data_IF_754048812678
#
_entry.id   IF_754048812678
#
_cell.length_a   1.000
_cell.length_b   1.000
_cell.length_c   1.000
_cell.angle_alpha   90.00
_cell.angle_beta   90.00
_cell.angle_gamma   90.00
#
_symmetry.space_group_name_H-M   'P 1'
#
loop_
_entity.id
_entity.type
_entity.pdbx_description
1 polymer ?
#
# COMPACT_ATOMS: atom_id res chain seq x y z
N UNK A 1 10.23 6.61 21.26
CA UNK A 1 9.21 7.02 20.97
C UNK A 1 9.01 8.80 21.69
N UNK A 2 8.74 9.39 21.48
CA UNK A 2 8.59 10.19 22.40
C UNK A 2 7.37 10.69 23.00
N UNK A 3 7.49 10.79 24.10
CA UNK A 3 5.86 10.50 25.15
C UNK A 3 4.97 11.34 24.86
N UNK A 4 5.51 12.69 24.34
CA UNK A 4 4.48 13.90 23.54
C UNK A 4 3.74 12.69 22.12
N UNK A 5 4.33 12.33 21.44
CA UNK A 5 3.47 11.41 20.03
C UNK A 5 2.45 10.47 20.31
N UNK A 6 2.57 9.74 21.48
CA UNK A 6 1.60 8.86 21.93
C UNK A 6 -0.04 9.37 22.44
N UNK A 7 -1.18 8.78 21.55
CA UNK A 7 -2.34 9.53 22.09
C UNK A 7 -2.93 8.38 22.72
N UNK A 8 -3.88 9.42 23.94
CA UNK A 8 -4.64 8.13 25.05
C UNK A 8 -5.92 8.12 24.43
N UNK A 9 -6.31 7.14 23.78
CA UNK A 9 -8.46 6.69 23.65
C UNK A 9 -8.39 7.70 22.35
N UNK A 10 -7.36 7.62 21.66
CA UNK A 10 -7.93 8.35 20.01
C UNK A 10 -8.81 7.71 19.07
N UNK A 11 -9.84 8.45 18.97
CA UNK A 11 -10.83 8.11 17.92
C UNK A 11 -10.61 7.61 16.86
N UNK A 12 -10.73 6.51 16.57
CA UNK A 12 -10.46 5.86 15.49
C UNK A 12 -11.14 6.05 14.09
N UNK A 13 -12.60 6.61 14.57
CA UNK A 13 -12.85 7.28 13.36
C UNK A 13 -12.28 8.23 12.47
N UNK A 14 -11.24 8.80 13.38
CA UNK A 14 -11.00 10.10 12.26
C UNK A 14 -9.51 9.49 11.74
N UNK A 15 -9.31 8.15 11.67
CA UNK A 15 -7.99 7.59 10.85
C UNK A 15 -8.80 6.56 10.14
N UNK A 16 -10.00 6.17 9.81
CA UNK A 16 -10.48 5.39 9.22
C UNK A 16 -11.27 6.38 7.74
N UNK A 17 -11.33 5.76 6.90
CA UNK A 17 -12.18 6.07 5.64
C UNK A 17 -13.55 6.38 5.41
N UNK A 18 -14.06 4.71 6.22
CA UNK A 18 -15.50 5.08 6.57
C UNK A 18 -15.73 6.04 7.56
N UNK A 19 -14.91 6.76 7.90
CA UNK A 19 -15.03 7.92 9.87
C UNK A 19 -15.69 7.15 10.73
N UNK A 20 -16.00 5.72 11.35
CA UNK A 20 -16.09 4.67 11.93
C UNK A 20 -14.87 4.34 12.83
N UNK A 21 -15.18 3.76 13.92
CA UNK A 21 -14.20 3.15 14.63
C UNK A 21 -14.11 4.52 16.31
N UNK A 22 -13.90 3.55 17.25
CA UNK A 22 -13.87 3.78 18.36
C UNK A 22 -12.80 3.92 19.00
N UNK A 23 -12.35 4.24 20.22
CA UNK A 23 -10.94 4.65 21.13
C UNK A 23 -9.80 3.31 20.84
N UNK A 24 -8.78 4.16 20.17
CA UNK A 24 -7.21 3.17 20.44
C UNK A 24 -6.84 3.46 21.86
N UNK A 25 -6.62 2.43 22.85
CA UNK A 25 -6.09 3.07 24.52
C UNK A 25 -4.78 3.82 24.22
N UNK A 26 -3.75 3.27 23.19
CA UNK A 26 -2.61 3.88 22.56
C UNK A 26 -2.50 4.38 21.22
N UNK A 27 -2.71 5.42 20.69
CA UNK A 27 -2.60 5.71 19.13
C UNK A 27 -1.17 6.02 19.04
N UNK A 28 -0.37 5.78 17.76
CA UNK A 28 1.06 6.32 17.64
C UNK A 28 1.19 6.32 15.79
N UNK A 29 1.67 7.32 15.60
CA UNK A 29 1.85 7.95 13.92
C UNK A 29 3.00 7.45 13.77
N UNK A 30 3.72 6.42 13.22
CA UNK A 30 4.68 5.83 13.05
C UNK A 30 5.13 6.61 11.30
N UNK A 31 6.37 6.99 11.49
CA UNK A 31 6.82 8.18 9.73
C UNK A 31 7.65 7.72 8.99
N UNK A 32 8.00 6.33 9.24
CA UNK A 32 9.02 5.71 8.67
C UNK A 32 9.19 3.91 9.20
N UNK A 33 9.89 3.33 8.82
CA UNK A 33 10.03 1.77 9.02
C UNK A 33 10.80 1.59 10.82
N UNK A 34 11.97 2.54 10.89
CA UNK A 34 12.75 2.92 12.37
C UNK A 34 11.47 2.80 13.12
N UNK A 35 11.02 3.76 12.95
CA UNK A 35 9.45 4.77 14.21
C UNK A 35 8.72 3.12 14.30
N UNK A 36 8.08 2.62 13.05
CA UNK A 36 7.33 1.17 13.14
C UNK A 36 7.67 0.45 14.10
N UNK A 37 8.98 0.15 13.66
CA UNK A 37 9.77 -1.34 14.64
C UNK A 37 10.06 -1.12 15.70
N UNK A 38 10.34 0.25 16.25
CA UNK A 38 10.80 0.69 17.23
C UNK A 38 9.67 0.60 18.30
N UNK A 39 8.30 1.10 17.80
CA UNK A 39 6.89 1.26 18.56
C UNK A 39 6.59 -0.63 18.86
N UNK A 40 6.50 -0.84 17.51
CA UNK A 40 6.38 -2.83 17.61
C UNK A 40 7.12 -3.49 18.99
N UNK A 41 8.14 -3.04 18.21
CA UNK A 41 9.16 -4.06 19.92
C UNK A 41 8.83 -3.40 21.23
N UNK A 42 8.57 -2.44 21.58
CA UNK A 42 8.26 -1.91 22.94
C UNK A 42 7.12 -2.22 23.13
N UNK A 43 5.98 -2.14 22.42
CA UNK A 43 4.71 -2.69 22.85
C UNK A 43 5.10 -4.16 23.23
N UNK A 44 5.58 -5.09 22.11
CA UNK A 44 5.62 -6.63 22.67
C UNK A 44 6.68 -6.55 23.73
N UNK A 45 7.61 -5.89 24.08
CA UNK A 45 8.72 -5.73 25.22
C UNK A 45 7.81 -5.48 26.70
N UNK A 46 6.52 -5.25 26.25
CA UNK A 46 5.42 -4.69 27.73
C UNK A 46 4.03 -5.66 27.53
N UNK A 47 4.36 -6.55 26.60
CA UNK A 47 3.05 -7.88 26.68
C UNK A 47 2.09 -6.97 25.80
N UNK A 48 1.71 -5.84 25.51
CA UNK A 48 0.84 -4.73 24.61
C UNK A 48 0.38 -5.33 23.58
N UNK A 49 -0.57 -5.51 23.01
CA UNK A 49 -0.99 -6.13 21.77
C UNK A 49 -0.82 -5.05 20.69
N UNK A 50 -0.50 -5.32 19.47
CA UNK A 50 -0.42 -4.33 18.38
C UNK A 50 -1.30 -4.76 17.39
N UNK A 51 -2.19 -3.31 17.13
CA UNK A 51 -2.59 -3.48 15.47
C UNK A 51 -2.04 -2.03 14.86
N UNK A 52 -1.90 -2.58 13.49
CA UNK A 52 -1.30 -1.39 12.72
C UNK A 52 -2.22 -1.57 11.55
N UNK A 53 -2.59 -0.47 11.48
CA UNK A 53 -3.03 0.20 10.25
C UNK A 53 -2.57 1.21 9.41
N UNK A 54 -2.84 2.11 8.62
CA UNK A 54 -2.40 2.81 7.26
C UNK A 54 -3.15 3.89 7.51
N UNK A 55 -3.81 4.04 6.39
CA UNK A 55 -4.72 4.83 5.75
C UNK A 55 -6.01 4.44 6.16
N UNK A 56 -6.23 3.00 6.63
CA UNK A 56 -7.50 3.08 6.99
C UNK A 56 -8.56 2.87 6.27
N UNK A 57 -8.27 2.47 4.76
CA UNK A 57 -9.37 1.99 3.92
C UNK A 57 -9.69 0.89 3.60
N UNK A 58 -9.21 0.01 4.21
CA UNK A 58 -9.89 -1.30 4.23
C UNK A 58 -9.75 -2.33 5.65
N UNK A 59 -11.04 -1.09 6.76
CA UNK A 59 -10.62 -1.63 7.66
C UNK A 59 -12.14 -1.39 8.55
N UNK A 60 -12.51 -2.07 9.24
CA UNK A 60 -14.09 -1.81 9.92
C UNK A 60 -13.76 -1.88 11.42
N UNK A 61 -13.80 -0.50 12.10
CA UNK A 61 -13.59 -0.28 13.46
C UNK A 61 -14.77 -0.57 14.31
N UNK A 62 -14.86 -1.32 15.35
CA UNK A 62 -16.19 -1.62 16.15
C UNK A 62 -16.50 0.05 17.13
N UNK A 63 -17.48 0.35 18.10
CA UNK A 63 -17.35 1.67 18.85
C UNK A 63 -16.70 0.70 19.84
N UNK A 64 -15.78 0.02 20.45
CA UNK A 64 -15.31 -0.39 21.89
C UNK A 64 -14.20 -0.30 21.04
N UNK A 65 -13.42 0.15 19.89
CA UNK A 65 -11.97 0.28 19.59
C UNK A 65 -11.20 -1.02 19.62
N UNK A 66 -9.79 -0.11 19.72
CA UNK A 66 -8.90 -1.25 19.69
C UNK A 66 -8.38 -1.47 21.10
N UNK A 67 -7.86 -2.39 21.68
CA UNK A 67 -7.26 -2.48 22.81
C UNK A 67 -5.48 -2.46 22.56
N UNK A 68 -4.96 -2.18 23.57
CA UNK A 68 -3.66 -1.66 23.10
C UNK A 68 -2.77 -0.84 22.26
N UNK A 69 -2.18 -1.34 21.52
CA UNK A 69 -1.43 -0.06 20.69
C UNK A 69 -1.32 0.20 19.53
N UNK A 70 -2.12 0.38 18.94
CA UNK A 70 -2.53 0.97 17.57
C UNK A 70 -1.52 1.67 16.87
N UNK A 71 -0.93 1.79 15.33
CA UNK A 71 0.27 2.06 15.31
C UNK A 71 -0.27 2.04 13.66
N UNK A 72 -0.17 3.76 13.77
CA UNK A 72 -0.77 4.07 12.36
C UNK A 72 0.66 4.54 11.32
N UNK A 73 0.87 3.47 10.51
CA UNK A 73 2.12 3.64 9.68
C UNK A 73 2.10 4.59 8.59
N UNK A 74 2.59 5.83 8.24
CA UNK A 74 1.94 6.78 7.80
C UNK A 74 3.16 7.62 6.85
N UNK A 75 4.14 7.12 6.27
CA UNK A 75 5.04 7.81 5.34
C UNK A 75 6.08 6.45 5.08
N UNK A 76 7.66 7.03 4.79
CA UNK A 76 8.63 6.26 4.32
C UNK A 76 9.36 7.02 3.23
N UNK A 77 9.94 6.12 2.38
CA UNK A 77 11.11 6.32 1.46
C UNK A 77 10.54 5.68 0.10
N UNK A 78 10.98 6.10 -0.70
CA UNK A 78 11.10 5.89 -2.20
C UNK A 78 12.58 5.83 -2.91
N UNK A 79 12.96 4.65 -2.98
CA UNK A 79 14.38 4.60 -3.63
C UNK A 79 14.72 4.06 -4.83
N UNK A 80 14.74 5.26 -6.00
CA UNK A 80 15.12 4.03 -7.27
C UNK A 80 16.41 3.63 -7.41
N UNK A 81 16.86 2.35 -7.38
CA UNK A 81 17.98 1.59 -7.47
C UNK A 81 18.79 2.02 -8.74
N UNK A 82 18.48 2.17 -9.85
CA UNK A 82 19.14 2.09 -11.34
C UNK A 82 18.17 2.57 -12.16
N UNK A 83 18.62 3.51 -13.22
CA UNK A 83 17.51 3.83 -14.05
C UNK A 83 18.51 4.16 -15.29
N UNK A 84 17.81 3.05 -16.40
CA UNK A 84 18.59 2.84 -17.45
C UNK A 84 17.84 3.62 -18.59
N UNK A 85 18.10 4.83 -18.79
CA UNK A 85 17.01 6.23 -19.99
C UNK A 85 17.29 5.60 -20.90
N UNK A 86 16.09 4.83 -21.95
CA UNK A 86 15.65 4.73 -23.37
C UNK A 86 14.98 5.71 -24.60
N UNK A 87 15.39 6.73 -23.90
CA UNK A 87 14.98 7.92 -24.50
C UNK A 87 12.99 8.09 -24.20
N UNK A 88 12.84 9.36 -25.15
CA UNK A 88 11.26 9.37 -25.16
C UNK A 88 10.84 8.74 -26.89
N UNK A 89 9.94 8.08 -26.62
CA UNK A 89 9.24 7.92 -28.12
C UNK A 89 8.29 9.10 -28.03
N UNK A 90 7.71 9.50 -29.41
CA UNK A 90 7.00 9.97 -29.69
C UNK A 90 5.55 10.08 -28.83
N UNK A 91 5.09 10.57 -28.57
CA UNK A 91 3.32 10.41 -28.06
C UNK A 91 2.41 10.35 -29.12
N UNK A 92 1.75 9.15 -29.20
CA UNK A 92 0.75 9.09 -30.16
C UNK A 92 0.17 10.11 -29.40
N UNK A 93 -1.13 11.10 -30.27
CA UNK A 93 -1.60 11.85 -29.76
C UNK A 93 -2.83 10.95 -29.96
N UNK A 94 -3.77 10.50 -29.01
CA UNK A 94 -5.11 9.65 -29.06
C UNK A 94 -6.02 10.52 -28.98
N UNK A 95 -6.69 11.18 -30.06
CA UNK A 95 -7.96 11.65 -29.71
C UNK A 95 -9.10 11.02 -28.77
N UNK A 96 -9.68 11.40 -27.39
CA UNK A 96 -10.31 11.35 -26.52
C UNK A 96 -11.84 11.63 -26.82
N UNK A 97 -12.37 11.06 -27.10
CA UNK A 97 -14.36 11.66 -27.43
C UNK A 97 -14.63 11.89 -25.65
N UNK A 98 -15.58 13.63 -25.81
CA UNK A 98 -15.99 13.67 -24.63
C UNK A 98 -16.88 12.68 -23.98
N UNK A 99 -16.73 12.06 -22.87
CA UNK A 99 -17.73 11.40 -22.12
C UNK A 99 -19.35 11.68 -22.52
N UNK A 100 -19.83 12.90 -22.94
CA UNK A 100 -20.80 13.56 -23.14
C UNK A 100 -20.99 12.99 -24.77
N UNK A 101 -20.48 12.44 -25.13
CA UNK A 101 -21.17 11.73 -26.83
C UNK A 101 -22.12 10.81 -26.31
N UNK A 102 -23.49 11.32 -26.81
CA UNK A 102 -24.48 10.08 -26.74
C UNK A 102 -24.81 9.14 -27.72
N UNK A 103 -24.01 7.99 -27.23
CA UNK A 103 -23.96 6.90 -27.63
C UNK A 103 -24.90 6.10 -27.76
N UNK A 104 -25.68 6.40 -29.35
CA UNK A 104 -26.62 5.79 -29.97
C UNK A 104 -26.08 4.11 -29.96
N UNK A 105 -25.22 3.29 -29.57
CA UNK A 105 -24.68 2.41 -29.20
C UNK A 105 -24.74 1.86 -27.95
N UNK A 106 -25.66 2.49 -26.77
CA UNK A 106 -25.67 2.13 -25.47
C UNK A 106 -23.97 1.97 -24.60
N UNK A 107 -24.02 1.65 -23.87
CA UNK A 107 -22.81 1.47 -23.05
C UNK A 107 -21.93 0.58 -23.49
N UNK A 108 -20.95 1.38 -23.94
CA UNK A 108 -19.50 -0.19 -24.37
C UNK A 108 -19.26 -0.31 -23.66
N UNK A 109 -19.14 -2.02 -23.40
CA UNK A 109 -18.47 -2.77 -22.46
C UNK A 109 -16.92 -2.79 -22.68
N UNK A 110 -16.49 -2.30 -22.39
CA UNK A 110 -14.80 -2.70 -22.14
C UNK A 110 -14.09 -3.70 -21.68
N UNK A 111 -13.58 -4.61 -22.11
CA UNK A 111 -12.92 -5.46 -21.50
C UNK A 111 -11.67 -4.76 -21.50
N UNK A 112 -11.33 -5.07 -19.97
CA UNK A 112 -9.88 -5.00 -19.67
C UNK A 112 -8.68 -5.00 -20.25
N UNK A 113 -9.23 -6.34 -20.84
CA UNK A 113 -7.73 -6.64 -21.44
C UNK A 113 -7.45 -5.72 -23.28
N UNK A 114 -8.31 -5.07 -23.69
CA UNK A 114 -8.16 -3.80 -24.56
C UNK A 114 -7.63 -2.56 -24.15
N UNK A 115 -7.43 -2.44 -22.41
CA UNK A 115 -6.31 -1.06 -21.95
C UNK A 115 -4.98 -1.94 -21.77
N UNK A 116 -5.00 -3.12 -22.03
CA UNK A 116 -3.61 -3.97 -21.80
C UNK A 116 -2.24 -3.36 -22.72
N UNK A 117 -1.79 -3.19 -22.00
CA UNK A 117 -0.02 -2.85 -23.30
C UNK A 117 1.18 -3.77 -22.84
N UNK A 118 2.20 -3.44 -23.66
CA UNK A 118 3.56 -4.09 -23.46
C UNK A 118 4.55 -3.51 -23.47
N UNK A 119 5.05 -3.54 -22.42
CA UNK A 119 5.91 -2.87 -21.56
C UNK A 119 7.68 -3.91 -21.94
N UNK A 120 7.45 -5.08 -22.29
CA UNK A 120 8.66 -5.73 -22.16
C UNK A 120 9.44 -5.30 -23.38
N UNK A 121 9.63 -4.63 -23.95
CA UNK A 121 10.74 -3.68 -24.70
C UNK A 121 11.63 -3.15 -23.87
N UNK A 122 10.96 -2.55 -22.81
CA UNK A 122 11.20 -1.38 -21.58
C UNK A 122 11.91 -1.94 -20.42
N UNK A 123 12.86 -1.37 -20.04
CA UNK A 123 14.17 -2.28 -18.90
C UNK A 123 13.21 -1.78 -17.77
N UNK A 124 13.65 -3.22 -16.75
CA UNK A 124 12.86 -2.82 -15.28
C UNK A 124 13.66 -2.10 -14.65
N UNK A 125 12.55 -1.06 -14.11
CA UNK A 125 13.11 -0.46 -12.57
C UNK A 125 13.07 -0.94 -11.49
N UNK A 126 14.15 -1.20 -10.74
CA UNK A 126 14.22 -1.58 -9.42
C UNK A 126 13.81 -0.79 -8.41
N UNK A 127 12.59 -0.41 -7.85
CA UNK A 127 12.33 0.36 -7.02
C UNK A 127 11.65 -0.27 -5.35
N UNK A 128 12.89 0.65 -4.11
CA UNK A 128 12.01 0.50 -3.15
C UNK A 128 11.43 1.02 -2.43
N UNK A 129 9.91 0.71 -1.62
CA UNK A 129 8.54 1.75 -1.19
C UNK A 129 9.07 1.37 0.18
N UNK A 130 9.13 2.49 1.12
CA UNK A 130 8.25 1.94 2.38
C UNK A 130 6.68 2.20 2.77
N UNK A 131 6.26 0.80 3.00
CA UNK A 131 5.13 0.38 3.74
C UNK A 131 3.98 1.08 3.90
N UNK A 132 4.47 2.39 4.56
CA UNK A 132 3.55 3.12 4.99
C UNK A 132 3.20 4.30 3.65
N UNK A 133 3.99 4.28 2.97
CA UNK A 133 3.64 5.42 1.71
C UNK A 133 2.31 5.16 0.81
N UNK A 134 1.62 6.18 1.05
CA UNK A 134 0.60 6.59 0.32
C UNK A 134 0.40 5.57 -1.27
N UNK A 135 -0.34 4.59 -2.12
CA UNK A 135 0.16 4.36 -3.39
C UNK A 135 -0.51 5.37 -4.33
N UNK A 136 -1.13 6.18 -3.79
CA UNK A 136 -1.30 6.96 -5.06
C UNK A 136 -0.10 8.13 -4.96
N UNK A 137 0.31 8.79 -3.95
CA UNK A 137 1.29 9.63 -4.21
C UNK A 137 2.99 8.55 -4.12
N UNK A 138 3.00 7.71 -4.45
CA UNK A 138 3.90 6.50 -4.75
C UNK A 138 4.17 6.37 -6.35
N UNK A 139 2.63 6.50 -7.19
CA UNK A 139 2.10 5.97 -8.14
C UNK A 139 3.22 7.60 -9.32
N UNK A 140 2.12 8.61 -8.45
CA UNK A 140 2.31 10.31 -9.19
C UNK A 140 3.79 10.61 -8.67
N UNK A 141 4.63 9.78 -8.28
CA UNK A 141 6.21 10.18 -7.57
C UNK A 141 6.63 9.44 -9.14
N UNK A 142 6.50 8.11 -9.12
CA UNK A 142 7.33 7.09 -9.93
C UNK A 142 6.63 7.79 -11.54
N UNK A 143 5.95 8.24 -11.54
CA UNK A 143 5.75 8.72 -13.15
C UNK A 143 6.21 10.14 -13.25
N UNK A 144 6.74 10.95 -12.51
CA UNK A 144 7.28 12.38 -12.60
C UNK A 144 8.77 11.85 -13.15
N UNK A 145 9.04 10.58 -12.80
CA UNK A 145 10.42 10.05 -12.70
C UNK A 145 10.65 9.00 -14.29
N UNK A 146 9.08 8.86 -14.63
CA UNK A 146 9.23 7.70 -15.98
C UNK A 146 9.41 6.00 -15.81
N UNK A 147 8.89 6.21 -14.66
CA UNK A 147 8.72 4.97 -14.13
C UNK A 147 7.24 4.36 -13.79
N UNK A 148 6.86 3.25 -15.12
CA UNK A 148 5.02 2.64 -14.90
C UNK A 148 5.48 1.63 -14.15
N UNK A 149 4.22 0.46 -13.95
CA UNK A 149 4.01 -0.47 -13.67
C UNK A 149 2.95 -0.03 -12.65
N UNK A 150 2.52 0.66 -11.61
CA UNK A 150 1.49 1.05 -10.74
C UNK A 150 0.24 1.44 -11.40
N UNK A 151 0.01 1.96 -12.93
CA UNK A 151 -1.07 2.84 -12.76
C UNK A 151 -2.52 1.54 -12.98
N UNK A 152 -2.65 0.52 -12.68
CA UNK A 152 -3.40 -0.35 -12.58
C UNK A 152 -3.97 -0.05 -11.84
N UNK A 153 -3.68 0.73 -10.53
CA UNK A 153 -3.90 0.60 -9.12
C UNK A 153 -4.39 2.15 -8.59
N UNK A 154 -4.64 2.71 -9.48
CA UNK A 154 -4.92 3.96 -9.65
C UNK A 154 -6.26 4.50 -8.92
N UNK A 155 -6.21 5.36 -8.35
CA UNK A 155 -7.28 5.25 -7.14
C UNK A 155 -8.03 4.54 -6.14
N UNK A 156 -6.77 3.42 -6.79
CA UNK A 156 -7.02 2.64 -4.77
C UNK A 156 -6.88 3.48 -3.78
N UNK A 157 -7.34 3.69 -2.59
CA UNK A 157 -7.04 4.56 -1.62
C UNK A 157 -6.24 3.30 -0.31
N UNK A 158 -5.45 3.70 -0.03
CA UNK A 158 -4.04 2.84 0.89
C UNK A 158 -2.93 3.70 0.78
N UNK A 159 -2.04 2.68 1.63
CA UNK A 159 -0.92 2.84 1.50
C UNK A 159 -0.02 1.32 0.61
N UNK A 160 1.20 1.51 0.57
CA UNK A 160 1.77 0.43 -0.20
C UNK A 160 1.72 -1.06 0.73
N UNK A 161 2.19 -0.79 2.05
CA UNK A 161 1.61 -2.36 3.14
C UNK A 161 0.40 -2.54 3.04
N UNK A 162 -0.59 -1.52 2.83
CA UNK A 162 -2.35 -2.57 2.21
C UNK A 162 -2.22 -2.83 1.59
N UNK A 163 -1.59 -2.33 0.66
CA UNK A 163 -1.44 -3.24 -0.90
C UNK A 163 -0.61 -4.54 -1.35
N UNK A 164 0.29 -4.47 -0.12
CA UNK A 164 0.95 -5.92 -0.21
C UNK A 164 -0.18 -6.80 0.67
N UNK A 165 -0.45 -6.50 1.79
CA UNK A 165 -1.22 -6.77 2.79
C UNK A 165 -2.58 -8.02 2.31
N UNK A 166 -2.76 -7.28 1.46
CA UNK A 166 -4.10 -7.61 0.61
C UNK A 166 -4.35 -8.28 -0.72
N UNK A 167 -2.80 -8.08 -1.48
CA UNK A 167 -3.00 -8.53 -2.94
C UNK A 167 -3.70 -7.69 -3.43
N UNK A 168 -3.42 -6.57 -3.64
CA UNK A 168 -4.46 -5.75 -4.46
C UNK A 168 -4.45 -6.07 -5.83
N UNK A 169 -6.12 -5.65 -6.71
CA UNK A 169 -6.44 -6.06 -7.78
C UNK A 169 -6.57 -4.92 -8.43
N UNK A 170 -6.52 -4.26 -10.27
CA UNK A 170 -6.56 -3.24 -10.92
C UNK A 170 -7.07 -4.02 -11.80
N UNK A 171 -8.18 -3.88 -13.04
CA UNK A 171 -8.06 -4.68 -14.38
C UNK A 171 -8.18 -6.29 -14.11
N UNK A 172 -6.95 -6.57 -14.94
CA UNK A 172 -6.57 -7.87 -15.35
C UNK A 172 -5.31 -8.07 -14.33
N UNK A 173 -4.57 -6.69 -13.87
CA UNK A 173 -3.12 -7.28 -12.82
C UNK A 173 -3.69 -6.84 -10.99
N UNK A 174 -2.80 -8.24 -10.90
CA UNK A 174 -2.42 -8.34 -9.18
C UNK A 174 -1.07 -7.75 -8.64
N UNK A 175 -0.92 -7.42 -7.66
CA UNK A 175 -0.14 -6.18 -6.60
C UNK A 175 0.98 -7.79 -7.10
N UNK A 176 1.01 -8.34 -6.97
CA UNK A 176 2.34 -9.32 -6.61
C UNK A 176 3.08 -9.52 -8.14
N UNK A 177 2.29 -9.41 -9.03
CA UNK A 177 3.29 -9.62 -10.62
C UNK A 177 4.02 -8.22 -10.27
N UNK A 178 4.20 -7.22 -9.74
CA UNK A 178 5.50 -6.00 -9.79
C UNK A 178 6.13 -6.23 -8.53
N UNK A 179 5.82 -6.93 -7.93
CA UNK A 179 6.57 -7.22 -6.20
C UNK A 179 7.71 -8.27 -6.51
N UNK A 180 8.73 -7.78 -6.17
CA UNK A 180 10.07 -8.80 -6.04
C UNK A 180 10.27 -9.82 -4.46
N UNK A 181 10.32 -8.90 -3.36
CA UNK A 181 10.84 -8.70 -2.30
C UNK A 181 9.74 -8.48 -1.26
N UNK A 182 9.52 -8.48 -0.39
CA UNK A 182 8.30 -7.90 0.99
C UNK A 182 9.85 -7.91 2.06
N UNK A 183 10.40 -6.51 2.83
CA UNK A 183 10.61 -6.71 3.93
C UNK A 183 9.21 -6.40 4.99
N UNK A 184 9.26 -7.64 6.55
CA UNK A 184 8.75 -8.04 7.27
C UNK A 184 9.48 -7.85 8.49
N UNK A 185 8.72 -7.25 9.27
CA UNK A 185 8.75 -7.34 10.88
C UNK A 185 8.43 -8.93 11.71
N UNK A 186 8.82 -9.89 12.04
CA UNK A 186 8.09 -10.87 12.00
C UNK A 186 8.15 -10.72 13.81
N UNK A 187 7.39 -12.16 14.44
CA UNK A 187 6.91 -11.88 15.36
C UNK A 187 7.66 -11.85 16.87
N UNK A 188 8.78 -12.53 16.44
CA UNK A 188 10.23 -12.63 17.28
C UNK A 188 10.29 -11.01 17.33
N UNK A 189 10.34 -9.96 16.41
CA UNK A 189 10.88 -8.50 16.53
C UNK A 189 12.09 -8.73 15.28
N UNK A 190 12.08 -9.53 14.51
CA UNK A 190 13.69 -9.60 13.41
C UNK A 190 13.03 -9.11 12.06
N UNK A 191 13.74 -8.51 11.66
CA UNK A 191 13.50 -7.70 10.26
C UNK A 191 13.94 -8.73 9.60
N UNK A 192 13.04 -9.57 8.23
CA UNK A 192 13.02 -10.20 7.47
C UNK A 192 12.99 -9.55 5.81
N UNK A 193 13.83 -10.45 4.96
CA UNK A 193 13.27 -9.74 3.69
C UNK A 193 12.20 -11.33 3.25
N UNK A 194 11.43 -11.52 2.26
CA UNK A 194 10.87 -12.65 1.90
C UNK A 194 10.66 -12.39 0.31
N UNK A 195 11.16 -13.24 -0.17
CA UNK A 195 10.54 -13.22 -2.24
C UNK A 195 9.12 -13.71 -2.26
N UNK A 196 8.63 -12.80 -3.17
CA UNK A 196 7.31 -12.52 -3.11
C UNK A 196 6.68 -14.52 -3.65
N UNK A 197 7.61 -15.35 -3.79
CA UNK A 197 7.14 -16.67 -3.94
C UNK A 197 6.61 -17.01 -2.48
N UNK A 198 7.25 -16.35 -1.53
CA UNK A 198 7.17 -17.39 -0.28
C UNK A 198 5.81 -15.99 0.56
N UNK A 199 5.55 -15.49 -0.30
CA UNK A 199 4.48 -14.33 0.44
C UNK A 199 2.84 -15.24 -0.15
N UNK A 200 2.92 -16.22 -0.67
CA UNK A 200 1.78 -16.93 -0.37
C UNK A 200 -0.15 -16.82 -1.26
N UNK A 201 0.19 -15.54 -1.96
CA UNK A 201 -0.68 -14.34 -2.50
C UNK A 201 -2.22 -15.68 -3.14
N UNK A 202 -3.27 -14.84 -2.72
CA UNK A 202 -4.06 -15.62 -3.12
C UNK A 202 -5.07 -14.36 -3.77
N UNK A 203 -6.39 -14.74 -4.59
CA UNK A 203 -7.39 -12.98 -4.54
C UNK A 203 -7.32 -12.68 -2.80
N UNK A 204 -7.37 -11.66 -2.53
CA UNK A 204 -7.28 -10.49 -1.61
C UNK A 204 -6.85 -11.35 -0.38
N UNK A 205 -5.50 -11.98 -0.69
CA UNK A 205 -5.19 -12.61 0.49
C UNK A 205 -3.33 -12.19 0.03
N UNK A 206 -2.91 -12.49 1.61
CA UNK A 206 -1.51 -12.54 1.98
C UNK A 206 -0.90 -13.62 2.68
N UNK A 207 -0.04 -14.27 2.82
CA UNK A 207 0.70 -15.01 4.26
C UNK A 207 0.91 -13.97 5.35
N UNK A 208 0.70 -12.46 5.22
CA UNK A 208 0.45 -11.63 6.72
C UNK A 208 -0.61 -11.83 6.96
N UNK A 209 -1.74 -12.19 6.55
CA UNK A 209 -3.02 -12.10 7.02
C UNK A 209 -2.92 -13.27 8.24
N UNK A 210 -2.25 -14.51 8.03
CA UNK A 210 -2.06 -15.57 9.44
C UNK A 210 -0.97 -15.74 9.76
N UNK A 211 -0.04 -14.80 9.62
CA UNK A 211 1.85 -15.07 10.10
C UNK A 211 2.00 -13.83 11.36
N UNK A 212 1.18 -13.05 11.24
CA UNK A 212 1.00 -12.08 12.43
C UNK A 212 2.59 -10.97 11.95
N UNK A 213 3.07 -11.38 10.54
CA UNK A 213 4.63 -10.55 10.50
C UNK A 213 3.55 -9.37 9.91
N UNK A 214 4.25 -7.95 10.30
CA UNK A 214 4.00 -6.64 10.05
C UNK A 214 4.99 -6.50 8.68
N UNK A 215 4.37 -5.84 7.62
CA UNK A 215 5.07 -5.40 6.44
C UNK A 215 5.17 -3.82 6.39
#
# INVERSE_FOLDING_TARGET
>A
MGPERVKLDEPLSSHTTLKIGGPADLFYEAKNSGELIKAVRLARSFEVPVTVIAGGSNVLVGDLGIRGLTVANRGGKIEIREKKFLGFRKNKVIEVDSRWMVSNKGTMKYDFSDLDYDESDFPEVEVSIGSGVNLQLAMDKLFDEGITGLQWYARIPGSLGGAVFNNIHGGNHVFFEIVKDVVVLTQHGDVMKIPVKSMRFEYDKSRLQTSGEIV
#
